data_IF_326870609443
#
_entry.id   IF_326870609443
#
_cell.length_a   1.000
_cell.length_b   1.000
_cell.length_c   1.000
_cell.angle_alpha   90.00
_cell.angle_beta   90.00
_cell.angle_gamma   90.00
#
_symmetry.space_group_name_H-M   'P 1'
#
loop_
_entity.id
_entity.type
_entity.pdbx_description
1 polymer ?
#
# COMPACT_ATOMS: atom_id res chain seq x y z
N UNK A 1 42.17 -11.43 32.57
CA UNK A 1 40.92 -11.99 32.93
C UNK A 1 39.60 -11.81 33.27
N UNK A 2 39.20 -11.55 31.79
CA UNK A 2 39.15 -11.74 30.68
C UNK A 2 38.20 -11.46 29.47
N UNK A 3 38.19 -11.39 28.85
CA UNK A 3 37.42 -10.63 27.36
C UNK A 3 36.33 -11.99 27.01
N UNK A 4 35.25 -11.27 26.26
CA UNK A 4 33.86 -11.86 25.58
C UNK A 4 32.82 -11.51 25.96
N UNK A 5 31.91 -10.22 25.45
CA UNK A 5 31.44 -10.55 24.15
C UNK A 5 30.53 -11.41 23.51
N UNK A 6 29.14 -11.40 23.68
CA UNK A 6 28.22 -12.66 22.83
C UNK A 6 27.26 -11.53 22.41
N UNK A 7 27.41 -11.11 21.42
CA UNK A 7 26.57 -10.74 20.27
C UNK A 7 25.23 -11.54 19.77
N UNK A 8 24.44 -10.92 19.41
CA UNK A 8 23.19 -10.92 17.80
C UNK A 8 22.80 -12.94 17.25
N UNK A 9 21.88 -13.71 18.01
CA UNK A 9 21.26 -14.54 17.07
C UNK A 9 20.21 -14.26 15.99
N UNK A 10 20.64 -13.75 14.82
CA UNK A 10 19.99 -13.41 13.21
C UNK A 10 19.85 -14.83 12.78
N UNK A 11 17.88 -15.22 12.95
CA UNK A 11 17.72 -16.31 12.50
C UNK A 11 18.29 -16.40 10.91
N UNK A 12 19.07 -16.78 10.30
CA UNK A 12 19.27 -16.98 8.61
C UNK A 12 18.67 -18.14 8.37
N UNK A 13 17.46 -18.33 6.72
CA UNK A 13 17.11 -19.45 6.55
C UNK A 13 17.78 -19.84 5.94
N UNK A 14 18.44 -21.21 5.84
CA UNK A 14 18.70 -22.44 5.22
C UNK A 14 17.69 -23.06 4.29
N UNK A 15 18.48 -22.63 2.81
CA UNK A 15 17.95 -23.35 1.52
C UNK A 15 18.65 -25.13 1.74
N UNK A 16 18.05 -26.12 1.28
CA UNK A 16 18.57 -27.46 1.32
C UNK A 16 20.31 -27.69 0.62
N UNK A 17 21.08 -28.04 1.07
CA UNK A 17 22.34 -28.15 1.03
C UNK A 17 22.87 -29.72 0.86
N UNK A 18 23.28 -29.70 -0.44
CA UNK A 18 23.81 -31.40 -1.42
C UNK A 18 24.81 -32.25 -0.57
N UNK A 19 24.63 -32.71 0.21
CA UNK A 19 25.70 -33.73 0.51
C UNK A 19 26.68 -34.59 -0.11
N UNK A 20 27.57 -34.28 0.32
CA UNK A 20 28.53 -35.06 -1.59
C UNK A 20 28.91 -36.76 -0.84
N UNK A 21 29.49 -37.18 -1.78
CA UNK A 21 29.74 -38.33 -1.75
C UNK A 21 31.20 -38.71 -1.73
N UNK A 22 31.40 -39.58 -0.32
CA UNK A 22 32.59 -40.16 0.50
C UNK A 22 33.10 -41.22 -0.15
N UNK A 23 34.27 -41.58 -0.96
CA UNK A 23 34.70 -42.96 -1.06
C UNK A 23 35.97 -42.93 0.37
N UNK A 24 36.01 -44.26 0.50
CA UNK A 24 36.96 -44.90 1.00
C UNK A 24 37.20 -46.08 1.19
N UNK A 25 38.84 -46.72 0.45
CA UNK A 25 38.42 -47.54 0.05
C UNK A 25 39.89 -48.72 1.47
N UNK A 26 39.82 -49.89 0.89
CA UNK A 26 40.42 -51.26 1.63
C UNK A 26 39.90 -51.77 3.04
N UNK A 27 39.73 -52.96 2.79
CA UNK A 27 41.00 -54.49 2.31
C UNK A 27 40.05 -55.84 2.84
N UNK A 28 40.48 -56.59 1.83
CA UNK A 28 40.27 -57.91 1.91
C UNK A 28 40.04 -58.91 2.52
N UNK A 29 39.62 -59.97 2.85
CA UNK A 29 38.57 -61.20 1.51
C UNK A 29 38.32 -62.10 2.68
N UNK A 30 37.23 -62.74 2.05
CA UNK A 30 36.90 -63.97 2.14
C UNK A 30 35.69 -64.49 1.14
N UNK A 31 35.91 -65.36 0.44
CA UNK A 31 35.18 -65.69 -0.42
C UNK A 31 34.41 -66.75 0.03
N UNK A 32 32.92 -66.87 -0.03
CA UNK A 32 32.16 -68.10 -0.73
C UNK A 32 30.77 -67.96 -0.68
N UNK A 33 29.77 -68.04 -1.60
CA UNK A 33 28.69 -68.31 -1.86
C UNK A 33 27.42 -67.25 -1.48
N UNK A 34 26.94 -66.56 -1.92
CA UNK A 34 25.67 -65.88 -1.87
C UNK A 34 25.03 -65.18 -3.09
N UNK A 35 25.34 -65.88 -4.43
CA UNK A 35 24.82 -65.76 -5.61
C UNK A 35 23.03 -65.52 -6.21
N UNK A 36 22.42 -66.56 -5.24
CA UNK A 36 20.76 -66.94 -5.97
C UNK A 36 19.83 -65.55 -4.54
N UNK A 37 20.33 -65.37 -3.24
CA UNK A 37 19.45 -64.59 -2.64
C UNK A 37 19.26 -63.21 -3.44
N UNK A 38 20.17 -62.88 -3.39
CA UNK A 38 20.29 -61.52 -3.31
C UNK A 38 19.90 -61.01 -4.88
N UNK A 39 19.64 -61.89 -6.33
CA UNK A 39 18.73 -61.58 -7.43
C UNK A 39 17.44 -61.75 -7.06
N UNK A 40 16.50 -62.55 -6.40
CA UNK A 40 15.50 -62.69 -6.01
C UNK A 40 15.15 -62.05 -5.25
N UNK A 41 15.52 -60.78 -4.44
CA UNK A 41 15.34 -59.67 -3.54
C UNK A 41 15.36 -58.82 -4.23
N UNK A 42 16.15 -58.71 -5.30
CA UNK A 42 16.49 -57.49 -6.33
C UNK A 42 15.04 -57.83 -7.21
N UNK A 43 15.03 -58.43 -7.51
CA UNK A 43 13.61 -59.25 -8.60
C UNK A 43 12.60 -58.64 -8.02
N UNK A 44 12.24 -58.66 -6.55
CA UNK A 44 11.29 -58.59 -5.76
C UNK A 44 10.77 -56.91 -5.57
N UNK A 45 12.26 -56.37 -5.26
CA UNK A 45 11.93 -55.02 -4.63
C UNK A 45 11.90 -54.13 -6.13
N UNK A 46 12.50 -54.88 -7.41
CA UNK A 46 12.14 -54.17 -8.84
C UNK A 46 10.41 -53.91 -8.82
N UNK A 47 10.01 -55.35 -9.25
CA UNK A 47 8.32 -55.44 -9.06
C UNK A 47 7.36 -54.56 -8.33
N UNK A 48 8.03 -54.94 -7.05
CA UNK A 48 7.50 -53.77 -5.92
C UNK A 48 7.05 -52.33 -6.59
N UNK A 49 8.79 -51.65 -6.85
CA UNK A 49 8.76 -50.65 -7.31
C UNK A 49 7.86 -50.37 -8.38
N UNK A 50 7.71 -51.12 -9.47
CA UNK A 50 6.80 -51.44 -10.60
C UNK A 50 5.08 -51.58 -10.67
N UNK A 51 5.00 -52.14 -9.22
CA UNK A 51 3.51 -52.25 -8.98
C UNK A 51 3.28 -50.99 -8.08
N UNK A 52 4.15 -50.62 -7.27
CA UNK A 52 3.70 -48.81 -6.63
C UNK A 52 3.70 -48.20 -7.60
N UNK A 53 4.01 -48.20 -8.66
CA UNK A 53 4.57 -46.86 -9.57
C UNK A 53 3.15 -47.09 -10.80
N UNK A 54 3.14 -48.21 -10.84
CA UNK A 54 1.56 -48.25 -11.14
C UNK A 54 0.12 -48.32 -10.86
N UNK A 55 -0.31 -48.00 -9.98
CA UNK A 55 -1.08 -48.02 -8.70
C UNK A 55 -0.63 -46.76 -8.61
N UNK A 56 0.17 -45.98 -8.43
CA UNK A 56 0.62 -44.49 -8.36
C UNK A 56 -0.39 -43.87 -9.47
N UNK A 57 0.52 -43.99 -10.57
CA UNK A 57 0.04 -43.29 -12.05
C UNK A 57 -1.89 -44.15 -12.31
N UNK A 58 -2.41 -45.19 -11.99
CA UNK A 58 -3.77 -45.41 -11.77
C UNK A 58 -4.54 -44.58 -11.31
N UNK A 59 -4.00 -44.01 -9.61
CA UNK A 59 -4.72 -43.59 -8.49
C UNK A 59 -4.53 -42.06 -9.41
N UNK A 60 -3.52 -41.33 -9.54
CA UNK A 60 -3.30 -40.40 -10.55
C UNK A 60 -4.55 -40.14 -11.43
N UNK A 61 -4.82 -41.29 -12.31
CA UNK A 61 -5.66 -40.62 -13.38
C UNK A 61 -6.85 -41.37 -12.73
N UNK A 62 -7.37 -41.72 -11.96
CA UNK A 62 -8.74 -42.00 -11.55
C UNK A 62 -8.95 -40.59 -10.40
N UNK A 63 -8.01 -39.89 -10.16
CA UNK A 63 -8.55 -38.58 -9.57
C UNK A 63 -8.43 -37.22 -10.29
N UNK A 64 -7.87 -37.81 -11.82
CA UNK A 64 -7.84 -36.48 -12.68
C UNK A 64 -9.42 -37.28 -13.69
N UNK A 65 -9.90 -38.68 -13.48
CA UNK A 65 -11.38 -38.85 -14.04
C UNK A 65 -12.33 -38.63 -13.25
N UNK A 66 -12.11 -38.49 -12.18
CA UNK A 66 -13.51 -37.81 -11.01
C UNK A 66 -13.07 -36.87 -10.84
N UNK A 67 -11.71 -35.49 -11.01
CA UNK A 67 -12.36 -34.14 -11.19
C UNK A 67 -12.95 -33.84 -12.41
N UNK A 68 -12.33 -34.89 -13.52
CA UNK A 68 -13.22 -34.26 -14.98
C UNK A 68 -14.81 -34.68 -14.75
N UNK A 69 -14.90 -35.56 -13.88
CA UNK A 69 -16.88 -36.02 -13.93
C UNK A 69 -17.48 -34.89 -12.85
N UNK A 70 -16.63 -34.42 -12.01
CA UNK A 70 -17.23 -33.14 -11.07
C UNK A 70 -16.68 -31.99 -11.63
N UNK A 71 -16.80 -31.65 -12.78
CA UNK A 71 -17.07 -30.56 -13.54
C UNK A 71 -16.21 -29.49 -13.37
N UNK A 72 -14.88 -29.90 -12.21
CA UNK A 72 -13.85 -28.39 -11.87
C UNK A 72 -13.02 -28.68 -12.35
N UNK A 73 -12.97 -28.60 -14.12
CA UNK A 73 -11.87 -28.73 -14.94
C UNK A 73 -12.50 -28.19 -16.10
N UNK A 74 -13.79 -27.01 -16.07
CA UNK A 74 -13.69 -26.50 -17.38
C UNK A 74 -12.59 -25.69 -17.36
N UNK A 75 -11.85 -25.95 -18.65
CA UNK A 75 -10.92 -24.94 -19.41
C UNK A 75 -12.11 -24.50 -20.32
N UNK A 76 -12.55 -23.39 -20.22
CA UNK A 76 -12.89 -21.47 -20.14
C UNK A 76 -11.78 -21.19 -20.71
N UNK A 77 -11.72 -21.16 -21.67
CA UNK A 77 -11.02 -20.06 -22.83
C UNK A 77 -11.64 -19.22 -22.12
N UNK A 78 -10.73 -18.32 -21.05
CA UNK A 78 -10.58 -16.71 -20.50
C UNK A 78 -10.19 -16.04 -22.17
N UNK A 79 -11.16 -15.80 -22.47
CA UNK A 79 -11.30 -14.63 -23.55
C UNK A 79 -12.59 -14.39 -24.32
N UNK A 80 -13.38 -14.07 -23.28
CA UNK A 80 -14.75 -13.67 -23.98
C UNK A 80 -15.74 -13.27 -22.82
N UNK A 81 -16.25 -12.00 -22.48
CA UNK A 81 -17.29 -11.46 -21.56
C UNK A 81 -17.33 -11.67 -19.84
N UNK A 82 -16.01 -10.31 -19.52
CA UNK A 82 -15.94 -10.10 -18.34
C UNK A 82 -17.42 -9.57 -18.47
N UNK A 83 -18.22 -9.82 -17.56
CA UNK A 83 -19.40 -9.55 -17.24
C UNK A 83 -18.96 -7.57 -16.77
N UNK A 84 -20.12 -7.05 -17.38
CA UNK A 84 -20.27 -5.32 -17.27
C UNK A 84 -20.86 -5.21 -15.90
N UNK A 85 -20.52 -5.59 -14.94
CA UNK A 85 -21.21 -5.47 -13.65
C UNK A 85 -20.00 -4.17 -12.87
N UNK A 86 -19.21 -3.80 -13.55
CA UNK A 86 -18.64 -2.37 -13.08
C UNK A 86 -18.93 -1.69 -14.66
N UNK A 87 -20.68 -0.98 -14.12
CA UNK A 87 -20.85 -0.25 -14.93
C UNK A 87 -20.13 1.26 -15.05
N UNK A 88 -20.05 1.23 -16.53
CA UNK A 88 -19.22 2.34 -16.41
C UNK A 88 -18.77 3.15 -15.42
N UNK A 89 -17.48 3.71 -15.29
CA UNK A 89 -17.32 4.84 -13.92
C UNK A 89 -17.96 6.01 -14.28
N UNK A 90 -19.27 6.71 -13.35
CA UNK A 90 -19.96 7.64 -14.41
C UNK A 90 -19.61 9.04 -14.00
N UNK A 91 -17.65 9.14 -13.50
CA UNK A 91 -17.85 10.17 -13.08
C UNK A 91 -17.30 10.86 -14.52
N UNK A 92 -18.80 12.20 -14.98
CA UNK A 92 -18.22 12.57 -16.17
C UNK A 92 -18.07 14.41 -15.23
N UNK A 93 -17.75 14.71 -14.47
CA UNK A 93 -17.94 15.78 -13.65
C UNK A 93 -17.32 15.36 -11.93
N UNK A 94 -16.41 16.44 -12.08
CA UNK A 94 -16.12 16.39 -10.11
C UNK A 94 -16.25 17.95 -9.92
N UNK A 95 -17.33 17.92 -8.88
CA UNK A 95 -17.71 19.77 -8.56
C UNK A 95 -16.56 20.32 -8.29
N UNK A 96 -15.62 20.39 -7.56
CA UNK A 96 -14.02 20.76 -6.98
C UNK A 96 -13.30 20.97 -8.01
N UNK A 97 -13.55 19.63 -9.85
CA UNK A 97 -11.89 19.64 -10.48
C UNK A 97 -12.68 20.09 -11.97
N UNK A 98 -13.68 20.48 -12.32
CA UNK A 98 -14.66 20.42 -13.43
C UNK A 98 -14.65 19.36 -14.11
N UNK A 99 -15.00 19.65 -16.05
CA UNK A 99 -15.64 18.47 -16.07
C UNK A 99 -15.04 17.31 -17.16
N UNK A 100 -15.03 16.09 -17.25
CA UNK A 100 -14.92 15.66 -18.00
C UNK A 100 -13.79 15.57 -18.80
N UNK A 101 -12.32 15.83 -19.40
CA UNK A 101 -11.67 15.60 -20.46
C UNK A 101 -11.47 14.90 -21.42
N UNK A 102 -11.66 14.17 -22.14
CA UNK A 102 -11.47 13.52 -22.86
C UNK A 102 -9.73 13.13 -24.17
N UNK A 103 -9.26 12.33 -23.87
CA UNK A 103 -8.29 12.17 -25.52
C UNK A 103 -8.81 11.82 -26.18
N UNK A 104 -9.03 12.85 -27.07
CA UNK A 104 -9.78 12.72 -28.47
C UNK A 104 -8.98 12.18 -29.25
N UNK A 105 -8.07 11.05 -29.07
CA UNK A 105 -6.70 10.25 -30.25
C UNK A 105 -7.46 9.03 -30.86
N UNK A 106 -8.10 9.45 -31.92
CA UNK A 106 -8.76 8.60 -33.11
C UNK A 106 -7.16 8.27 -34.22
N UNK A 107 -6.52 7.81 -33.94
CA UNK A 107 -5.35 7.42 -35.03
C UNK A 107 -3.93 6.95 -34.64
N UNK A 108 -3.97 6.38 -33.35
CA UNK A 108 -2.37 5.87 -32.73
C UNK A 108 -1.84 6.82 -31.62
N UNK A 109 -0.45 6.26 -31.51
CA UNK A 109 0.19 7.44 -30.71
C UNK A 109 0.42 8.70 -31.10
N UNK A 110 1.16 8.81 -32.32
CA UNK A 110 1.35 10.38 -32.64
C UNK A 110 0.20 11.05 -32.40
N UNK A 111 -0.86 10.82 -33.15
CA UNK A 111 -2.53 11.51 -32.92
C UNK A 111 -2.92 11.87 -31.61
N UNK A 112 -2.59 10.73 -30.51
CA UNK A 112 -2.94 11.22 -29.09
C UNK A 112 -2.13 12.40 -28.74
N UNK A 113 -0.52 12.05 -28.83
CA UNK A 113 0.56 13.54 -28.75
C UNK A 113 -0.03 14.66 -28.89
N UNK A 114 -0.43 14.59 -30.70
CA UNK A 114 -1.14 16.09 -31.68
C UNK A 114 -2.33 16.43 -30.66
N UNK A 115 -3.35 15.67 -29.78
CA UNK A 115 -4.55 15.62 -29.58
C UNK A 115 -3.63 16.25 -27.95
N UNK A 116 -2.96 16.44 -27.83
CA UNK A 116 -2.33 16.86 -26.26
C UNK A 116 -2.46 15.75 -25.24
N UNK A 117 -2.38 14.85 -25.34
CA UNK A 117 -2.46 13.17 -24.23
C UNK A 117 -0.85 12.89 -24.33
N UNK A 118 -0.68 12.30 -22.99
CA UNK A 118 0.52 11.55 -22.55
C UNK A 118 -0.05 10.12 -22.37
N UNK A 119 0.83 9.61 -22.51
CA UNK A 119 0.88 8.15 -22.42
C UNK A 119 1.74 7.75 -21.22
N UNK A 120 0.84 7.52 -19.93
CA UNK A 120 1.17 6.90 -18.30
C UNK A 120 1.19 5.21 -18.59
N UNK A 121 2.54 4.98 -18.11
CA UNK A 121 3.04 3.48 -18.15
C UNK A 121 2.37 2.68 -16.80
N UNK A 122 1.58 3.32 -15.81
CA UNK A 122 0.86 2.87 -14.61
C UNK A 122 -0.46 2.52 -15.20
N UNK A 123 -1.08 3.90 -15.86
CA UNK A 123 -2.39 3.62 -16.16
C UNK A 123 -2.79 3.04 -17.60
N UNK A 124 -1.24 2.14 -17.91
CA UNK A 124 -1.26 1.64 -19.16
C UNK A 124 -2.41 2.08 -20.33
N UNK A 125 -2.16 3.73 -20.38
CA UNK A 125 -2.91 4.44 -21.76
C UNK A 125 -2.78 5.81 -21.85
N UNK A 126 -3.72 6.54 -22.30
CA UNK A 126 -3.26 7.81 -22.72
C UNK A 126 -4.06 8.58 -22.58
N UNK A 127 -3.68 9.58 -21.57
CA UNK A 127 -4.52 10.34 -20.46
C UNK A 127 -3.90 11.67 -20.71
N UNK A 128 -5.01 12.49 -20.67
CA UNK A 128 -5.27 14.31 -21.07
C UNK A 128 -4.36 14.85 -20.44
N UNK A 129 -3.23 15.97 -20.65
CA UNK A 129 -2.46 16.59 -20.59
C UNK A 129 -2.78 17.32 -18.75
N UNK A 130 -3.86 17.87 -18.75
CA UNK A 130 -4.60 18.01 -17.08
C UNK A 130 -4.45 17.81 -16.15
N UNK A 131 -5.12 15.76 -16.62
CA UNK A 131 -5.18 14.58 -15.73
C UNK A 131 -4.00 13.92 -15.42
N UNK A 132 -2.39 14.40 -16.06
CA UNK A 132 -1.49 13.18 -16.45
C UNK A 132 -0.21 13.95 -14.81
N UNK A 133 -0.35 13.37 -14.08
CA UNK A 133 0.89 13.82 -12.94
C UNK A 133 2.30 12.98 -13.52
N UNK A 134 3.05 13.91 -14.64
CA UNK A 134 4.18 13.87 -15.12
C UNK A 134 5.37 13.77 -13.98
N UNK A 135 5.70 14.24 -12.76
CA UNK A 135 6.56 14.17 -11.73
C UNK A 135 6.52 13.02 -11.13
N UNK A 136 5.15 12.23 -11.05
CA UNK A 136 4.92 11.06 -10.68
C UNK A 136 5.74 9.79 -11.36
N UNK A 137 4.95 10.00 -13.12
CA UNK A 137 4.95 9.24 -14.22
C UNK A 137 6.52 9.48 -14.00
N UNK A 138 7.56 10.27 -14.05
CA UNK A 138 9.34 10.51 -14.11
C UNK A 138 9.48 9.67 -12.91
N UNK A 139 9.57 9.79 -11.86
CA UNK A 139 9.82 9.11 -10.85
C UNK A 139 9.80 7.77 -10.80
N UNK A 140 8.55 7.11 -11.33
CA UNK A 140 8.13 5.56 -11.59
C UNK A 140 9.11 5.24 -12.51
N UNK A 141 8.95 5.81 -13.78
CA UNK A 141 9.30 5.43 -15.46
C UNK A 141 11.46 5.55 -15.07
N UNK A 142 11.84 6.38 -14.42
CA UNK A 142 13.06 6.96 -14.83
C UNK A 142 14.09 6.29 -13.72
N UNK A 143 13.13 5.58 -12.10
CA UNK A 143 13.98 5.13 -11.01
C UNK A 143 14.26 3.71 -11.36
N UNK A 144 13.44 2.70 -12.12
CA UNK A 144 13.47 1.76 -11.98
C UNK A 144 13.04 0.98 -13.44
N UNK A 145 13.11 0.02 -13.62
CA UNK A 145 12.57 -0.92 -15.06
C UNK A 145 11.89 -2.32 -14.42
N UNK A 146 10.54 -2.11 -14.48
CA UNK A 146 9.33 -3.00 -14.01
C UNK A 146 9.57 -4.39 -15.25
N UNK A 147 10.31 -4.75 -15.74
CA UNK A 147 9.83 -5.51 -16.44
C UNK A 147 8.86 -6.31 -17.32
N UNK A 148 8.39 -5.59 -18.00
CA UNK A 148 7.34 -6.28 -18.47
C UNK A 148 7.57 -7.33 -19.47
N UNK A 149 6.47 -8.34 -19.85
CA UNK A 149 6.65 -9.55 -20.62
C UNK A 149 5.35 -9.92 -21.17
N UNK A 150 5.94 -10.77 -22.15
CA UNK A 150 4.68 -10.53 -23.44
C UNK A 150 3.73 -12.61 -23.41
N UNK A 151 4.42 -12.91 -22.35
CA UNK A 151 3.85 -14.04 -21.73
C UNK A 151 3.86 -14.05 -20.21
N UNK A 152 2.91 -15.32 -19.60
CA UNK A 152 2.48 -15.97 -18.63
C UNK A 152 4.08 -16.61 -18.26
N UNK A 153 4.75 -16.97 -18.67
CA UNK A 153 5.67 -17.65 -18.74
C UNK A 153 7.46 -16.74 -18.40
N UNK A 154 7.47 -15.70 -18.74
CA UNK A 154 8.09 -14.51 -18.95
C UNK A 154 9.21 -14.94 -19.32
N UNK A 155 9.25 -15.69 -20.48
CA UNK A 155 9.78 -15.73 -21.45
C UNK A 155 10.37 -14.53 -22.42
N UNK A 156 10.06 -13.96 -23.24
CA UNK A 156 10.47 -12.63 -23.87
C UNK A 156 9.99 -11.52 -23.18
N UNK A 157 10.81 -10.65 -22.63
CA UNK A 157 11.13 -9.40 -22.25
C UNK A 157 10.51 -8.44 -23.10
N UNK A 158 9.56 -7.20 -22.62
CA UNK A 158 9.25 -6.13 -23.50
C UNK A 158 10.27 -5.13 -22.95
N UNK A 159 11.26 -4.44 -23.46
CA UNK A 159 11.38 -3.23 -23.03
C UNK A 159 10.78 -2.14 -22.92
N UNK A 160 11.04 -0.90 -21.74
CA UNK A 160 9.91 -0.56 -21.11
C UNK A 160 9.95 0.82 -22.04
N UNK A 161 10.80 1.12 -22.57
CA UNK A 161 10.95 2.53 -23.21
C UNK A 161 9.87 1.75 -24.89
N UNK A 162 9.53 0.84 -25.22
CA UNK A 162 8.20 0.34 -26.41
C UNK A 162 7.14 0.74 -26.08
N UNK A 163 7.27 0.43 -24.57
CA UNK A 163 5.35 0.50 -24.01
C UNK A 163 5.68 2.04 -23.98
N UNK A 164 6.79 2.92 -23.52
CA UNK A 164 6.25 4.26 -23.41
C UNK A 164 6.52 4.75 -25.14
N UNK A 165 5.95 4.38 -25.98
CA UNK A 165 5.85 4.50 -26.85
C UNK A 165 4.10 4.84 -27.16
N UNK A 166 3.99 3.79 -26.35
CA UNK A 166 1.61 4.08 -26.50
C UNK A 166 1.28 3.15 -27.20
N UNK A 167 2.02 1.90 -28.06
CA UNK A 167 1.26 1.53 -29.00
C UNK A 167 0.37 0.26 -28.42
N UNK A 168 -0.36 -0.12 -29.30
CA UNK A 168 -1.32 -0.92 -29.11
C UNK A 168 -0.97 -2.60 -29.46
N UNK A 169 0.91 -2.45 -29.56
CA UNK A 169 1.46 -3.44 -29.82
C UNK A 169 1.08 -4.79 -28.98
N UNK A 170 1.13 -4.85 -28.11
CA UNK A 170 1.11 -5.64 -26.82
C UNK A 170 -0.49 -5.23 -25.81
N UNK A 171 -1.18 -5.81 -26.36
CA UNK A 171 -2.50 -6.18 -25.35
C UNK A 171 -2.80 -6.29 -23.53
N UNK A 172 -2.02 -7.19 -23.44
CA UNK A 172 -1.60 -7.75 -22.64
C UNK A 172 -0.15 -7.63 -22.36
N UNK A 173 -0.04 -7.77 -20.85
CA UNK A 173 1.36 -6.75 -20.20
C UNK A 173 1.52 -8.36 -19.32
N UNK A 174 2.28 -8.48 -19.08
CA UNK A 174 2.32 -9.94 -17.95
C UNK A 174 3.60 -9.13 -17.16
N UNK A 175 3.19 -9.13 -15.88
CA UNK A 175 4.20 -8.51 -14.81
C UNK A 175 4.54 -9.50 -13.48
N UNK A 176 5.60 -9.38 -12.75
CA UNK A 176 5.38 -10.13 -11.40
C UNK A 176 4.81 -9.57 -10.89
N UNK A 177 4.51 -10.33 -9.54
CA UNK A 177 3.54 -10.12 -8.43
C UNK A 177 4.09 -8.36 -7.76
N UNK A 178 5.42 -8.53 -7.13
CA UNK A 178 6.06 -7.03 -6.83
C UNK A 178 5.56 -5.99 -7.29
N UNK A 179 6.05 -5.86 -8.85
CA UNK A 179 5.34 -4.57 -9.80
C UNK A 179 3.96 -4.76 -9.94
N UNK A 180 3.25 -5.55 -9.80
CA UNK A 180 1.63 -5.62 -9.41
C UNK A 180 1.29 -4.46 -8.24
N UNK A 181 2.05 -4.85 -7.46
CA UNK A 181 1.80 -3.89 -6.11
C UNK A 181 2.25 -2.92 -6.33
N UNK A 182 3.42 -2.27 -6.78
CA UNK A 182 4.43 -1.21 -7.07
C UNK A 182 3.15 -0.53 -7.90
N UNK A 183 2.32 -0.93 -8.95
CA UNK A 183 1.34 -0.30 -10.07
C UNK A 183 0.01 -0.14 -8.92
N UNK A 184 0.15 -0.96 -7.90
CA UNK A 184 -1.24 -0.58 -6.99
C UNK A 184 -1.01 0.41 -6.31
N UNK A 185 0.40 0.66 -5.91
CA UNK A 185 1.01 1.72 -4.92
C UNK A 185 1.03 3.10 -5.73
N UNK A 186 1.32 3.10 -6.83
CA UNK A 186 1.13 4.50 -8.00
C UNK A 186 0.04 4.75 -7.86
N UNK A 187 -1.22 4.02 -8.16
CA UNK A 187 -2.66 3.91 -7.92
C UNK A 187 -3.20 5.27 -7.12
N UNK A 188 -2.73 4.29 -5.88
CA UNK A 188 -3.31 4.62 -4.57
C UNK A 188 -2.72 6.34 -4.47
N UNK A 189 -0.92 6.56 -4.22
CA UNK A 189 -0.80 8.01 -3.96
C UNK A 189 -1.24 8.59 -5.45
N UNK A 190 -1.62 8.44 -6.68
CA UNK A 190 -2.01 9.29 -7.94
C UNK A 190 -2.91 9.88 -7.05
N UNK A 191 -4.41 9.03 -6.71
CA UNK A 191 -5.77 9.73 -6.19
C UNK A 191 -5.50 10.43 -4.68
N UNK A 192 -4.05 10.35 -4.10
CA UNK A 192 -4.29 11.54 -3.01
C UNK A 192 -3.26 12.63 -3.08
N UNK A 193 -2.39 12.64 -4.16
CA UNK A 193 -1.65 13.74 -4.80
C UNK A 193 -2.88 14.61 -5.67
N UNK A 194 -3.78 14.19 -6.14
CA UNK A 194 -4.79 14.75 -6.94
C UNK A 194 -5.73 15.56 -5.89
N UNK A 195 -6.19 15.11 -4.74
CA UNK A 195 -6.89 15.50 -3.75
C UNK A 195 -6.77 16.77 -2.43
N UNK A 196 -5.11 16.86 -2.59
CA UNK A 196 -4.20 17.46 -1.57
C UNK A 196 -3.73 18.54 -2.12
N UNK A 197 -4.24 19.50 -1.23
CA UNK A 197 -4.67 20.86 -1.29
C UNK A 197 -2.94 21.51 -2.05
N UNK A 198 -2.14 21.19 -1.09
CA UNK A 198 -0.77 21.53 -1.19
C UNK A 198 0.21 20.48 -2.12
N UNK A 199 1.11 21.22 -2.90
CA UNK A 199 2.17 20.26 -4.07
C UNK A 199 3.41 20.10 -3.77
N UNK A 200 3.66 20.30 -2.29
CA UNK A 200 4.72 19.64 -2.35
C UNK A 200 5.29 18.63 -1.22
N UNK A 201 4.34 18.16 -0.30
CA UNK A 201 4.45 16.76 0.60
C UNK A 201 5.14 15.53 -0.14
N UNK A 202 4.54 15.20 -1.46
CA UNK A 202 4.28 14.40 -2.16
C UNK A 202 5.45 13.60 -2.67
N UNK A 203 6.63 13.80 -2.65
CA UNK A 203 7.91 13.44 -3.62
C UNK A 203 9.23 12.82 -2.60
N UNK A 204 9.04 13.69 -1.18
CA UNK A 204 10.08 12.50 -0.27
C UNK A 204 9.19 11.11 0.48
N UNK A 205 9.37 10.66 -0.73
CA UNK A 205 10.09 8.64 0.63
C UNK A 205 10.76 9.63 1.65
N UNK A 206 10.11 9.87 2.56
CA UNK A 206 11.37 10.08 4.00
C UNK A 206 11.52 8.39 4.12
N UNK A 207 12.80 8.35 3.49
CA UNK A 207 13.63 6.92 3.06
C UNK A 207 14.62 7.13 4.95
N UNK A 208 13.31 7.22 5.94
CA UNK A 208 14.08 6.79 7.49
C UNK A 208 13.07 6.07 8.29
N UNK A 209 13.03 5.66 9.43
CA UNK A 209 13.98 4.90 10.23
C UNK A 209 12.97 3.82 10.82
N UNK A 210 13.70 2.84 10.45
CA UNK A 210 13.29 1.44 10.91
C UNK A 210 14.90 0.69 10.89
N UNK A 211 16.51 0.69 11.68
CA UNK A 211 16.19 0.88 13.18
C UNK A 211 17.55 0.74 13.28
N UNK A 212 17.91 1.76 14.67
CA UNK A 212 19.08 1.41 15.53
C UNK A 212 20.20 1.69 14.89
N UNK A 213 21.09 1.53 15.90
CA UNK A 213 22.65 2.53 15.73
C UNK A 213 23.85 1.35 14.48
N UNK A 214 24.33 3.19 14.47
CA UNK A 214 25.84 2.85 14.04
C UNK A 214 26.07 2.40 13.12
N UNK A 215 26.75 3.03 11.95
CA UNK A 215 28.07 2.88 11.16
C UNK A 215 28.35 4.38 10.35
N UNK A 216 29.22 4.83 10.71
CA UNK A 216 29.82 6.11 9.87
C UNK A 216 30.08 5.84 8.53
N UNK A 217 29.19 6.10 7.30
CA UNK A 217 30.47 6.20 5.74
C UNK A 217 30.56 7.43 5.62
N UNK A 218 31.60 8.11 5.39
CA UNK A 218 32.42 9.69 5.36
C UNK A 218 32.32 9.64 3.51
N UNK A 219 31.37 9.86 2.69
CA UNK A 219 31.31 10.16 1.25
C UNK A 219 31.65 11.35 0.93
N UNK A 220 33.01 11.97 0.81
CA UNK A 220 33.43 13.30 0.82
C UNK A 220 32.80 13.76 -1.02
N UNK A 221 31.96 14.92 -1.49
CA UNK A 221 31.65 15.43 -2.36
C UNK A 221 31.95 16.49 -2.32
N UNK A 222 33.08 16.79 -3.20
CA UNK A 222 33.26 18.01 -3.79
C UNK A 222 32.74 18.50 -4.45
N UNK A 223 32.38 20.03 -4.38
CA UNK A 223 31.43 20.91 -4.52
C UNK A 223 32.41 22.26 -5.24
N UNK A 224 32.10 23.06 -6.61
CA UNK A 224 33.45 23.87 -6.66
C UNK A 224 33.11 25.02 -6.09
N UNK A 225 34.35 25.79 -5.70
CA UNK A 225 34.49 27.33 -5.01
C UNK A 225 33.62 28.07 -5.48
N UNK A 226 32.51 29.10 -4.86
CA UNK A 226 32.08 30.11 -5.30
C UNK A 226 32.67 31.21 -4.49
N UNK A 227 33.50 32.26 -4.98
CA UNK A 227 34.12 33.49 -4.21
C UNK A 227 32.65 34.21 -4.46
N UNK A 228 32.36 34.05 -2.92
CA UNK A 228 31.63 35.66 -2.43
C UNK A 228 32.28 35.98 -0.83
N UNK A 229 32.24 37.28 -0.82
CA UNK A 229 32.48 38.13 0.55
C UNK A 229 32.05 37.57 1.70
N UNK A 230 33.00 37.04 2.60
CA UNK A 230 33.24 36.78 4.09
C UNK A 230 32.55 38.27 4.94
N UNK A 231 31.77 38.13 5.27
CA UNK A 231 30.98 39.15 6.33
C UNK A 231 31.53 38.16 7.57
N UNK A 232 32.09 38.68 8.19
CA UNK A 232 32.25 38.12 9.71
C UNK A 232 31.20 37.94 10.24
N UNK A 233 31.18 36.61 10.70
CA UNK A 233 30.10 35.71 12.15
C UNK A 233 29.64 36.85 12.98
N UNK A 234 30.77 37.73 13.27
CA UNK A 234 30.38 38.71 14.02
C UNK A 234 29.12 40.07 14.12
N UNK A 235 29.60 40.37 12.92
CA UNK A 235 28.75 41.53 12.36
C UNK A 235 27.48 41.06 11.55
N UNK A 236 27.26 39.77 11.51
CA UNK A 236 25.91 39.67 11.17
C UNK A 236 25.32 39.03 12.81
N UNK A 237 25.70 38.19 13.76
CA UNK A 237 25.54 38.43 14.92
C UNK A 237 24.81 39.40 15.61
N UNK A 238 25.59 40.56 15.15
CA UNK A 238 25.00 41.94 15.73
C UNK A 238 24.16 42.79 15.21
N UNK A 239 23.85 42.49 13.98
CA UNK A 239 23.03 43.17 13.08
C UNK A 239 21.91 42.37 13.28
N UNK A 240 21.49 41.49 13.35
CA UNK A 240 20.71 40.49 14.08
C UNK A 240 20.03 40.84 14.91
N UNK A 241 20.76 40.80 16.48
CA UNK A 241 21.06 41.61 17.57
C UNK A 241 20.29 42.57 17.19
N UNK A 242 20.25 44.19 16.75
CA UNK A 242 19.93 45.19 16.52
C UNK A 242 18.30 44.79 15.79
N UNK A 243 18.51 44.35 14.88
CA UNK A 243 17.30 44.14 14.00
C UNK A 243 15.81 43.75 15.21
N UNK A 244 16.26 42.37 15.89
CA UNK A 244 15.24 42.18 16.97
C UNK A 244 14.98 43.10 18.02
N UNK A 245 15.43 43.61 18.20
CA UNK A 245 15.94 45.27 19.39
C UNK A 245 14.81 46.22 18.52
N UNK A 246 14.70 46.66 17.58
CA UNK A 246 14.01 47.52 16.67
C UNK A 246 12.34 47.33 17.20
N UNK A 247 12.53 45.58 16.29
CA UNK A 247 11.03 45.27 16.48
C UNK A 247 10.60 45.48 17.73
N UNK A 248 11.13 44.64 18.70
CA UNK A 248 11.01 45.24 20.10
C UNK A 248 10.12 46.26 20.39
N UNK A 249 11.32 47.56 20.25
CA UNK A 249 10.64 48.48 20.09
C UNK A 249 9.21 49.10 19.41
N UNK A 250 9.65 48.65 18.38
CA UNK A 250 8.54 49.26 17.24
C UNK A 250 6.95 48.42 18.05
N UNK A 251 7.03 47.57 18.82
CA UNK A 251 5.63 46.95 19.09
C UNK A 251 5.42 47.88 20.97
N UNK A 252 6.72 47.98 21.33
CA UNK A 252 6.36 49.16 22.06
C UNK A 252 5.62 50.14 22.11
N UNK A 253 5.80 51.12 21.34
CA UNK A 253 5.94 52.55 20.94
C UNK A 253 4.79 52.75 20.05
N UNK A 254 4.32 51.51 19.39
CA UNK A 254 2.41 51.45 19.05
C UNK A 254 1.56 51.59 19.41
N UNK A 255 0.63 52.78 19.57
CA UNK A 255 -0.58 53.00 20.81
C UNK A 255 -1.43 51.51 20.11
N UNK A 256 -1.84 51.33 20.96
CA UNK A 256 -3.04 50.35 20.16
C UNK A 256 -4.32 51.10 20.30
N UNK A 257 -4.13 50.95 19.02
CA UNK A 257 -5.32 51.90 18.33
C UNK A 257 -6.79 50.82 18.00
N UNK A 258 -7.12 50.85 19.57
CA UNK A 258 -8.74 50.80 19.26
C UNK A 258 -9.74 51.37 18.49
N UNK A 259 -9.79 50.74 17.16
CA UNK A 259 -10.91 51.56 15.63
C UNK A 259 -11.61 50.14 16.05
N UNK A 260 -12.36 50.45 16.25
CA UNK A 260 -14.14 50.23 16.18
C UNK A 260 -14.58 51.09 15.38
N UNK A 261 -14.74 50.46 13.59
CA UNK A 261 -15.42 50.98 13.13
C UNK A 261 -16.57 49.75 12.00
N UNK A 262 -17.90 49.82 12.14
CA UNK A 262 -18.57 49.67 11.89
C UNK A 262 -18.96 50.15 10.11
N UNK A 263 -19.03 49.35 9.43
CA UNK A 263 -19.35 49.78 8.24
C UNK A 263 -19.63 49.48 6.55
N UNK A 264 -20.09 49.07 6.01
CA UNK A 264 -20.21 48.77 4.22
C UNK A 264 -19.78 47.83 3.79
N UNK A 265 -20.49 46.94 3.79
CA UNK A 265 -20.15 45.44 2.64
C UNK A 265 -20.22 46.07 1.10
N UNK A 266 -19.12 45.25 0.97
CA UNK A 266 -18.62 44.56 -1.03
C UNK A 266 -18.85 43.51 -1.13
N UNK A 267 -19.82 42.87 -0.83
CA UNK A 267 -19.62 41.38 -1.15
C UNK A 267 -18.71 41.01 -2.57
N UNK A 268 -17.38 40.85 -2.32
CA UNK A 268 -16.72 39.89 -2.97
C UNK A 268 -16.73 38.48 -2.62
N UNK A 269 -17.43 37.98 -3.31
CA UNK A 269 -17.25 36.54 -2.70
C UNK A 269 -16.29 36.05 -2.97
N UNK A 270 -15.21 36.17 -2.24
CA UNK A 270 -14.13 34.79 -1.74
C UNK A 270 -15.23 33.90 -0.89
N UNK A 271 -15.40 32.22 -1.99
CA UNK A 271 -15.51 31.85 -1.33
C UNK A 271 -14.77 31.54 -0.39
N UNK A 272 -14.64 31.57 1.01
CA UNK A 272 -13.96 30.80 1.93
C UNK A 272 -14.06 29.32 1.32
N UNK A 273 -13.06 28.41 1.96
CA UNK A 273 -12.70 26.94 1.79
C UNK A 273 -13.90 26.52 2.44
N UNK A 274 -14.32 25.15 2.07
CA UNK A 274 -15.65 25.34 3.37
C UNK A 274 -15.21 24.93 4.62
N UNK A 275 -15.52 25.02 5.90
CA UNK A 275 -15.17 25.37 6.71
C UNK A 275 -14.97 23.74 7.59
N UNK A 276 -14.01 23.23 7.53
CA UNK A 276 -13.24 21.58 7.94
C UNK A 276 -14.43 21.53 8.96
N UNK A 277 -15.61 20.41 8.74
CA UNK A 277 -16.33 19.78 9.88
C UNK A 277 -15.63 18.83 10.72
N UNK A 278 -15.82 19.04 11.95
CA UNK A 278 -14.54 18.44 12.61
C UNK A 278 -15.42 16.89 12.78
N UNK A 279 -14.20 16.07 12.68
CA UNK A 279 -14.45 14.20 13.28
C UNK A 279 -14.77 13.53 14.34
N UNK A 280 -14.29 14.72 15.63
CA UNK A 280 -14.10 14.57 17.10
C UNK A 280 -15.13 14.15 17.29
N UNK A 281 -15.57 13.22 18.26
CA UNK A 281 -16.60 12.49 19.52
C UNK A 281 -16.24 12.76 20.81
N UNK A 282 -15.08 13.37 21.12
CA UNK A 282 -15.17 13.86 22.54
C UNK A 282 -14.37 12.91 23.29
N UNK A 283 -14.14 12.78 24.77
CA UNK A 283 -13.12 12.10 25.33
C UNK A 283 -13.92 10.75 25.91
N UNK A 284 -14.89 10.17 26.14
CA UNK A 284 -15.15 9.06 26.27
C UNK A 284 -16.14 8.91 25.18
N UNK A 285 -16.59 7.38 25.09
CA UNK A 285 -17.73 6.87 24.70
C UNK A 285 -19.19 7.03 25.18
N UNK A 286 -19.66 7.50 26.68
CA UNK A 286 -20.56 7.83 26.49
C UNK A 286 -20.36 9.27 26.14
N UNK A 287 -20.02 10.32 26.43
CA UNK A 287 -20.14 11.81 25.08
C UNK A 287 -20.15 11.04 24.25
N UNK A 288 -19.43 10.38 23.32
CA UNK A 288 -19.57 10.09 21.37
C UNK A 288 -20.79 9.90 21.83
N UNK A 289 -21.97 8.94 22.32
CA UNK A 289 -22.91 8.76 22.32
C UNK A 289 -24.33 9.93 22.54
N UNK A 290 -23.69 10.74 23.31
CA UNK A 290 -24.00 11.83 23.65
C UNK A 290 -23.98 12.99 22.44
N UNK A 291 -22.78 12.59 21.75
CA UNK A 291 -22.91 14.16 20.54
C UNK A 291 -22.96 13.19 19.24
N UNK A 292 -24.02 11.87 19.29
CA UNK A 292 -24.90 11.51 17.99
C UNK A 292 -23.72 11.00 17.12
N UNK A 293 -22.39 10.38 17.22
CA UNK A 293 -21.27 9.35 16.97
C UNK A 293 -21.92 8.26 17.07
N UNK A 294 -21.23 7.47 16.34
CA UNK A 294 -21.25 5.91 16.14
C UNK A 294 -20.15 5.24 16.14
N UNK A 295 -19.88 4.27 16.89
CA UNK A 295 -18.34 3.19 16.50
C UNK A 295 -18.86 3.49 15.08
N UNK A 296 -17.39 3.11 14.10
CA UNK A 296 -17.76 2.57 12.71
C UNK A 296 -15.92 1.76 12.77
N UNK A 297 -16.61 0.12 12.52
CA UNK A 297 -15.87 -0.93 12.62
C UNK A 297 -14.73 -0.83 11.38
N UNK A 298 -14.65 -0.56 10.40
CA UNK A 298 -13.86 0.35 9.09
C UNK A 298 -12.68 1.41 9.72
N UNK A 299 -13.46 2.60 10.03
CA UNK A 299 -12.06 3.47 11.08
C UNK A 299 -11.81 2.76 12.31
N UNK A 300 -12.51 2.03 12.95
CA UNK A 300 -11.97 1.78 14.58
C UNK A 300 -12.08 3.05 15.05
N UNK A 301 -13.03 3.82 14.97
CA UNK A 301 -13.09 4.64 15.49
C UNK A 301 -14.66 5.41 15.91
N UNK A 302 -15.33 6.62 16.69
CA UNK A 302 -16.68 6.83 16.83
C UNK A 302 -16.12 8.09 16.02
N UNK A 303 -16.87 8.13 15.55
CA UNK A 303 -17.08 8.99 14.42
C UNK A 303 -19.27 9.96 14.36
N UNK A 304 -19.38 11.43 13.69
CA UNK A 304 -20.13 11.77 13.64
C UNK A 304 -20.62 11.19 12.08
N UNK A 305 -21.97 11.97 12.03
CA UNK A 305 -22.90 10.55 11.11
C UNK A 305 -22.10 11.65 9.31
N UNK A 306 -21.33 12.97 9.18
CA UNK A 306 -20.57 13.69 7.90
C UNK A 306 -19.28 12.84 7.88
N UNK A 307 -18.38 12.04 8.71
CA UNK A 307 -17.59 11.32 8.40
C UNK A 307 -17.78 9.86 8.66
N UNK A 308 -19.06 9.68 8.37
CA UNK A 308 -19.71 8.05 8.66
C UNK A 308 -20.39 7.09 7.08
N UNK A 309 -19.48 6.51 6.15
CA UNK A 309 -20.04 5.92 5.10
C UNK A 309 -20.55 4.67 5.33
N UNK A 310 -21.74 4.54 5.94
CA UNK A 310 -22.92 3.31 6.46
C UNK A 310 -22.41 1.97 5.99
N UNK A 311 -22.95 2.59 5.03
CA UNK A 311 -23.13 1.61 3.38
C UNK A 311 -21.55 0.36 3.42
N UNK A 312 -20.79 1.59 3.18
CA UNK A 312 -19.13 0.84 3.23
C UNK A 312 -19.12 0.43 3.92
N UNK A 313 -19.39 0.49 5.25
CA UNK A 313 -18.72 -0.27 6.58
C UNK A 313 -19.11 -1.28 6.82
N UNK A 314 -20.63 -1.33 6.07
CA UNK A 314 -21.29 -2.92 6.59
C UNK A 314 -21.14 -3.66 5.68
N UNK A 315 -20.81 -2.95 4.01
CA UNK A 315 -19.93 -4.25 2.93
C UNK A 315 -18.42 -4.72 3.98
N UNK A 316 -17.85 -4.19 4.15
CA UNK A 316 -16.75 -4.31 4.97
C UNK A 316 -16.75 -5.62 6.07
N UNK A 317 -17.69 -5.36 7.38
CA UNK A 317 -18.06 -6.13 7.85
C UNK A 317 -18.81 -7.64 7.48
N UNK A 318 -19.07 -7.57 6.36
CA UNK A 318 -19.66 -8.90 5.45
C UNK A 318 -18.53 -9.45 4.65
N UNK A 319 -17.02 -8.56 5.10
CA UNK A 319 -16.18 -9.03 3.38
C UNK A 319 -15.08 -10.20 4.46
N UNK A 320 -15.11 -10.54 5.48
CA UNK A 320 -14.40 -11.13 6.33
C UNK A 320 -14.29 -13.08 5.74
N UNK A 321 -13.37 -13.69 6.26
CA UNK A 321 -13.56 -14.75 5.72
C UNK A 321 -14.40 -15.68 6.99
N UNK A 322 -14.96 -15.75 7.88
CA UNK A 322 -15.68 -16.32 8.48
C UNK A 322 -17.33 -16.04 8.10
N UNK A 323 -17.97 -17.01 8.78
CA UNK A 323 -19.33 -17.63 8.39
C UNK A 323 -20.38 -15.93 8.08
N UNK A 324 -21.03 -16.02 6.87
CA UNK A 324 -21.85 -14.76 6.26
C UNK A 324 -20.98 -13.51 6.60
N UNK A 325 -19.83 -13.67 6.07
CA UNK A 325 -18.85 -12.43 5.49
C UNK A 325 -17.88 -11.95 7.14
N UNK A 326 -18.45 -12.48 8.13
CA UNK A 326 -17.75 -11.80 9.46
C UNK A 326 -16.24 -11.69 9.21
N UNK A 327 -15.84 -10.74 10.19
CA UNK A 327 -14.18 -10.55 11.10
C UNK A 327 -14.21 -11.22 11.98
N UNK A 328 -13.19 -12.19 12.19
CA UNK A 328 -12.74 -11.84 13.82
C UNK A 328 -11.63 -11.21 14.60
N UNK A 329 -11.56 -10.76 15.83
CA UNK A 329 -11.17 -10.00 16.25
C UNK A 329 -10.25 -10.54 17.49
N UNK A 330 -9.20 -10.85 18.13
CA UNK A 330 -8.51 -10.75 18.99
C UNK A 330 -8.46 -9.77 20.16
N UNK A 331 -8.18 -10.06 21.58
CA UNK A 331 -8.13 -9.11 22.38
C UNK A 331 -5.84 -9.65 22.50
N UNK A 332 -5.91 -10.60 22.45
CA UNK A 332 -4.35 -10.56 22.31
C UNK A 332 -3.84 -11.30 20.92
N UNK A 333 -2.23 -10.90 20.71
CA UNK A 333 -1.26 -11.10 19.54
C UNK A 333 -1.62 -12.74 19.43
N UNK A 334 -1.69 -13.68 20.02
CA UNK A 334 -1.61 -15.17 19.98
C UNK A 334 -3.11 -15.29 18.95
N UNK A 335 -4.13 -14.60 19.02
CA UNK A 335 -5.71 -15.33 18.45
C UNK A 335 -5.99 -16.04 19.45
N UNK A 336 -5.94 -16.25 21.12
CA UNK A 336 -6.53 -17.01 21.62
C UNK A 336 -7.69 -16.78 22.35
N UNK A 337 -8.09 -14.98 22.48
CA UNK A 337 -9.51 -14.92 23.00
C UNK A 337 -9.88 -13.44 21.73
N UNK A 338 -11.09 -14.42 21.70
CA UNK A 338 -12.12 -13.53 20.29
C UNK A 338 -12.96 -12.82 21.18
N UNK A 339 -12.92 -11.52 20.74
CA UNK A 339 -13.70 -10.25 21.27
C UNK A 339 -14.56 -9.91 20.67
N UNK A 340 -15.61 -9.29 20.70
CA UNK A 340 -16.75 -8.64 20.01
C UNK A 340 -16.06 -7.20 19.73
N UNK A 341 -17.22 -7.17 18.44
CA UNK A 341 -17.55 -5.29 18.07
C UNK A 341 -17.86 -4.58 18.92
N UNK A 342 -19.04 -4.67 19.99
CA UNK A 342 -19.29 -3.86 20.86
C UNK A 342 -18.70 -3.41 22.00
N UNK A 343 -17.66 -4.96 22.77
CA UNK A 343 -16.51 -4.82 23.33
C UNK A 343 -15.09 -3.95 22.87
N UNK A 344 -15.02 -4.18 21.60
CA UNK A 344 -13.74 -2.92 20.84
C UNK A 344 -14.18 -1.42 21.15
N UNK A 345 -15.79 -1.44 20.67
CA UNK A 345 -15.85 0.01 20.58
C UNK A 345 -16.14 0.35 22.34
N UNK A 346 -16.25 -0.12 23.02
CA UNK A 346 -15.72 0.28 24.59
C UNK A 346 -14.21 0.20 24.98
N UNK A 347 -13.45 -0.04 23.93
CA UNK A 347 -11.90 0.20 24.34
C UNK A 347 -11.77 2.07 24.25
N UNK A 348 -12.21 2.46 23.64
CA UNK A 348 -12.16 4.22 23.23
C UNK A 348 -12.06 4.48 24.37
N UNK A 349 -12.64 4.28 25.72
CA UNK A 349 -12.07 5.03 26.82
C UNK A 349 -10.87 4.43 27.18
N UNK A 350 -10.21 3.81 26.76
CA UNK A 350 -8.77 3.29 27.58
C UNK A 350 -7.80 3.55 26.13
N UNK A 351 -7.21 4.67 26.74
CA UNK A 351 -5.90 4.67 25.32
C UNK A 351 -4.98 3.57 25.73
N UNK A 352 -5.14 2.87 26.41
CA UNK A 352 -3.58 1.65 25.87
C UNK A 352 -4.21 0.47 25.45
N UNK A 353 -5.48 0.16 25.44
CA UNK A 353 -6.26 -0.73 24.67
C UNK A 353 -5.88 -1.12 23.13
N UNK A 354 -5.40 -2.59 22.86
CA UNK A 354 -5.52 -2.65 21.57
C UNK A 354 -6.13 -3.73 21.10
N UNK A 355 -6.45 -4.00 20.35
CA UNK A 355 -7.33 -5.09 19.28
C UNK A 355 -6.47 -5.76 18.17
N UNK A 356 -6.68 -7.23 18.21
CA UNK A 356 -5.60 -7.90 17.35
C UNK A 356 -6.55 -8.47 15.96
N UNK A 357 -6.21 -8.22 14.60
CA UNK A 357 -6.55 -8.62 13.75
C UNK A 357 -5.62 -9.22 12.46
N UNK A 358 -5.61 -9.85 11.65
CA UNK A 358 -5.21 -10.88 10.75
C UNK A 358 -4.32 -9.65 9.86
N UNK A 359 -3.59 -9.80 9.15
CA UNK A 359 -2.90 -9.31 7.83
C UNK A 359 -3.65 -8.82 6.64
N UNK A 360 -4.27 -9.93 6.56
CA UNK A 360 -5.70 -10.36 5.63
C UNK A 360 -6.87 -9.21 5.67
N UNK A 361 -7.27 -8.90 6.60
CA UNK A 361 -7.87 -8.02 7.41
C UNK A 361 -7.51 -6.87 6.85
N UNK A 362 -6.40 -6.48 7.59
CA UNK A 362 -5.59 -4.90 6.93
C UNK A 362 -5.77 -4.57 5.92
N UNK A 363 -5.31 -5.54 4.79
CA UNK A 363 -5.28 -5.17 3.18
C UNK A 363 -6.60 -4.88 2.86
N UNK A 364 -7.07 -5.37 3.15
CA UNK A 364 -8.70 -5.03 3.04
C UNK A 364 -9.64 -4.02 3.69
N UNK A 365 -8.99 -3.83 4.69
CA UNK A 365 -9.00 -2.16 5.45
C UNK A 365 -8.75 -1.21 4.50
N UNK A 366 -7.58 -1.34 3.95
CA UNK A 366 -6.58 -0.26 3.22
C UNK A 366 -7.53 -0.13 1.88
N UNK A 367 -7.70 -1.25 1.65
CA UNK A 367 -8.78 -1.01 -0.19
C UNK A 367 -9.98 -0.28 0.59
N UNK A 368 -10.65 -0.64 1.44
CA UNK A 368 -12.21 -0.41 1.84
C UNK A 368 -11.86 1.43 1.99
N UNK A 369 -10.44 1.45 3.06
CA UNK A 369 -10.31 3.62 2.98
C UNK A 369 -10.21 3.79 1.50
N UNK A 370 -9.33 3.36 0.37
CA UNK A 370 -9.13 3.74 -0.67
C UNK A 370 -10.71 4.05 -0.97
N UNK A 371 -11.19 3.34 -1.30
CA UNK A 371 -12.73 3.08 -1.72
C UNK A 371 -14.12 4.55 -1.04
N UNK A 372 -13.66 4.40 0.68
CA UNK A 372 -13.88 5.22 1.57
C UNK A 372 -13.70 6.81 0.72
N UNK A 373 -12.45 6.88 0.35
CA UNK A 373 -12.15 8.27 -0.22
C UNK A 373 -12.48 8.88 -1.29
N UNK A 374 -12.41 7.50 -2.11
CA UNK A 374 -13.42 8.10 -3.48
C UNK A 374 -14.57 8.31 -3.79
N UNK A 375 -15.17 7.63 -2.78
CA UNK A 375 -17.12 7.98 -2.73
C UNK A 375 -17.27 9.34 -1.92
N UNK A 376 -16.49 9.78 -0.85
CA UNK A 376 -16.30 10.84 0.01
C UNK A 376 -16.56 12.05 -1.36
N UNK A 377 -15.85 12.06 -2.60
CA UNK A 377 -16.02 13.12 -3.78
C UNK A 377 -17.48 13.13 -3.77
N UNK A 378 -18.51 12.23 -3.82
CA UNK A 378 -19.73 12.34 -4.01
C UNK A 378 -20.75 12.29 -3.59
N UNK A 379 -20.70 11.33 -2.39
CA UNK A 379 -21.72 11.21 -1.19
C UNK A 379 -21.87 12.12 0.05
N UNK A 380 -21.38 13.46 -0.13
CA UNK A 380 -20.98 14.09 0.84
C UNK A 380 -20.48 13.83 2.02
N UNK A 381 -19.80 12.89 2.47
CA UNK A 381 -19.16 12.63 3.49
C UNK A 381 -17.42 12.92 3.45
N UNK A 382 -17.44 13.00 4.26
CA UNK A 382 -16.01 13.41 4.65
C UNK A 382 -15.00 12.21 5.37
N UNK A 383 -14.17 11.97 4.68
CA UNK A 383 -12.57 11.38 5.58
C UNK A 383 -11.67 12.09 6.64
N UNK A 384 -11.79 11.75 7.67
CA UNK A 384 -11.33 11.73 9.12
C UNK A 384 -10.27 12.22 8.86
N UNK A 385 -9.13 13.28 9.32
CA UNK A 385 -8.03 13.91 9.15
C UNK A 385 -7.04 12.75 9.33
N UNK A 386 -6.81 12.05 10.29
CA UNK A 386 -6.30 11.08 10.48
C UNK A 386 -6.10 9.64 9.47
N UNK A 387 -6.54 9.44 8.55
CA UNK A 387 -7.23 8.49 7.70
C UNK A 387 -7.27 9.48 6.24
N UNK A 388 -7.23 10.57 6.40
CA UNK A 388 -6.78 11.11 4.77
C UNK A 388 -5.76 11.57 4.04
N UNK A 389 -4.69 11.77 5.45
CA UNK A 389 -3.43 11.85 5.27
C UNK A 389 -2.72 11.27 4.35
N UNK A 390 -0.91 12.15 3.84
CA UNK A 390 -0.50 11.47 3.30
C UNK A 390 0.07 10.03 4.11
N UNK A 391 0.59 10.19 5.33
CA UNK A 391 1.35 9.40 6.09
C UNK A 391 0.40 8.25 6.17
N UNK A 392 -0.90 8.10 6.13
CA UNK A 392 -1.52 6.79 6.15
C UNK A 392 -1.59 6.65 4.90
N UNK A 393 -1.87 7.11 3.90
CA UNK A 393 -2.06 6.42 2.50
C UNK A 393 -0.28 5.41 1.95
N UNK A 394 0.76 6.47 2.62
CA UNK A 394 2.04 5.37 2.39
C UNK A 394 2.11 4.35 3.37
N UNK A 395 1.20 4.46 4.60
CA UNK A 395 1.67 2.97 5.01
C UNK A 395 0.71 2.23 4.85
N UNK A 396 -0.84 2.25 4.04
CA UNK A 396 -1.68 1.47 3.41
C UNK A 396 -0.54 0.57 1.98
N UNK A 397 -0.14 2.01 1.41
CA UNK A 397 0.43 1.63 0.02
C UNK A 397 2.02 0.04 0.92
N UNK A 398 2.82 0.65 2.06
CA UNK A 398 3.27 -0.80 2.42
C UNK A 398 2.48 -2.21 2.66
N UNK A 399 1.68 -1.94 2.96
CA UNK A 399 0.70 -2.95 3.59
C UNK A 399 0.32 -4.24 2.18
N UNK A 400 0.42 -3.66 1.29
CA UNK A 400 0.00 -4.25 0.16
C UNK A 400 1.41 -5.17 -0.30
N UNK A 401 2.50 -4.61 0.12
CA UNK A 401 4.16 -5.39 0.09
C UNK A 401 4.04 -6.20 1.06
N UNK A 402 3.82 -5.88 2.25
CA UNK A 402 4.31 -7.06 3.06
C UNK A 402 3.26 -6.93 4.36
N UNK A 403 1.81 -7.56 4.18
CA UNK A 403 0.44 -7.04 4.82
C UNK A 403 1.23 -8.14 6.34
N UNK A 404 2.43 -8.54 6.70
CA UNK A 404 2.70 -9.33 8.02
C UNK A 404 1.56 -10.16 7.86
N UNK A 405 1.55 -11.04 9.52
CA UNK A 405 0.58 -11.88 9.50
C UNK A 405 -0.32 -11.66 9.89
N UNK A 406 -0.02 -10.57 11.37
CA UNK A 406 -0.82 -9.77 12.07
C UNK A 406 -0.59 -8.09 11.92
N UNK A 407 -1.88 -8.00 12.30
CA UNK A 407 -1.99 -6.21 13.00
C UNK A 407 -3.18 -5.82 14.19
N UNK A 408 -1.96 -4.53 14.89
CA UNK A 408 -3.14 -4.48 15.86
C UNK A 408 -3.27 -2.80 15.60
N UNK A 409 -4.52 -2.37 16.53
CA UNK A 409 -5.56 -1.04 16.13
C UNK A 409 -6.07 -0.61 17.84
N UNK A 410 -6.04 0.34 18.10
CA UNK A 410 -6.80 0.92 19.40
C UNK A 410 -7.76 1.38 18.73
N UNK A 411 -8.69 2.23 19.29
CA UNK A 411 -10.06 3.11 18.81
C UNK A 411 -10.00 4.57 19.62
N UNK A 412 -10.16 5.30 17.86
CA UNK A 412 -10.05 6.80 18.22
C UNK A 412 -11.46 7.44 19.01
N UNK A 413 -11.24 8.32 19.79
CA UNK A 413 -12.51 9.43 19.79
C UNK A 413 -12.37 10.60 18.69
N UNK A 414 -11.10 11.30 19.22
CA UNK A 414 -11.12 12.16 18.05
C UNK A 414 -9.95 11.59 16.85
N UNK A 415 -10.70 12.08 15.82
CA UNK A 415 -9.95 11.61 14.73
C UNK A 415 -9.11 12.42 13.97
N UNK A 416 -9.47 14.07 14.07
CA UNK A 416 -8.86 15.57 13.60
C UNK A 416 -7.40 15.24 13.53
N UNK A 417 -6.29 14.30 14.53
CA UNK A 417 -5.40 14.21 14.42
C UNK A 417 -4.73 13.15 14.22
N UNK A 418 -3.58 12.91 13.94
CA UNK A 418 -3.03 11.71 14.12
C UNK A 418 -2.41 10.91 15.00
#
# INVERSE_FOLDING_TARGET
MDSKSIDDNDSQWSGPEKEPFLLNDGVKKHHQRACSSTLIMAAWLTSHIIVSAILGTVLVLNIKANFREAGLLQKDTVSANIPAEFGGLPVRHDNSKGPYVPCQSTGGPEAARQAGCKFDLFVNGWVPAPCFDGQKHDYFVDQHDYYFWVDKEKRQRIPQEKLLEGTLEYPELFVSFEEHYEHCRYLLNATKRVNSDTEEQSLTVDRDNSSDSSAEYTKQQHLPSRKGFKISLSVAKDLILISFALLGFISLVQPKSSNHTDGAAIDKHHQAAPAFTSCDCGNSTAEAVQLGCKYDSLAAAWLPEHCRDDELTAEFERSGPGPGGKWTYWADGNHTQEISIEEIAKMADYTDRRFHMTGHWHVIHCIFYWRKEQRARFNGKTVEPRSYSEAHSKHCGKIFLDPGRDTIAGVALNTDAE
#
